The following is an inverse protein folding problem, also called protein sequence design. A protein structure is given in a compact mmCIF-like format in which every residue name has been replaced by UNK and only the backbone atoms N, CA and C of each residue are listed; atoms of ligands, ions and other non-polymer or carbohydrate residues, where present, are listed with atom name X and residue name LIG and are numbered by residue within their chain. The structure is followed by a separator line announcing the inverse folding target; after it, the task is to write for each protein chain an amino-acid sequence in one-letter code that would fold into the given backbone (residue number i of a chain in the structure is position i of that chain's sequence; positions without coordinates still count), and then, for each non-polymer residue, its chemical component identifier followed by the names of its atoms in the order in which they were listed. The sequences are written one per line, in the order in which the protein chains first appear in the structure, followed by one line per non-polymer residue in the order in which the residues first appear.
data_IF_698774782543
#
_entry.id   IF_698774782543
#
_cell.length_a   1.000
_cell.length_b   1.000
_cell.length_c   1.000
_cell.angle_alpha   90.00
_cell.angle_beta   90.00
_cell.angle_gamma   90.00
#
_symmetry.space_group_name_H-M   'P 1'
#
loop_
_entity.id
_entity.type
_entity.pdbx_description
1 polymer ?
#
# COMPACT_ATOMS: atom_id res chain seq x y z
N UNK A 1 22.72 0.96 24.58
CA UNK A 1 23.17 1.69 23.50
C UNK A 1 22.14 0.87 22.13
N UNK A 2 20.53 1.49 22.56
CA UNK A 2 19.79 0.35 21.31
C UNK A 2 20.03 1.11 19.88
N UNK A 3 20.67 0.04 19.18
CA UNK A 3 20.85 -0.21 17.60
C UNK A 3 19.07 -0.42 17.65
N UNK A 4 18.38 0.26 16.92
CA UNK A 4 16.86 -0.01 16.36
C UNK A 4 17.08 -0.54 14.78
N UNK A 5 17.63 -1.76 15.08
CA UNK A 5 17.89 -2.45 14.06
C UNK A 5 16.32 -2.40 12.72
N UNK A 6 16.63 -1.92 11.61
CA UNK A 6 15.57 -2.61 10.72
C UNK A 6 14.88 -3.72 10.99
N UNK A 7 13.68 -4.41 11.59
CA UNK A 7 13.05 -5.40 10.92
C UNK A 7 13.05 -5.11 9.75
N UNK A 8 13.02 -6.45 8.97
CA UNK A 8 12.64 -6.66 7.52
C UNK A 8 12.04 -8.20 7.23
N UNK A 9 10.86 -8.22 6.11
CA UNK A 9 10.19 -9.38 5.89
C UNK A 9 10.06 -9.37 4.57
N UNK A 10 10.56 -10.40 3.54
CA UNK A 10 10.54 -10.54 2.51
C UNK A 10 9.93 -11.78 1.93
N UNK A 11 8.41 -10.96 1.36
CA UNK A 11 7.35 -11.91 0.86
C UNK A 11 7.76 -12.60 -0.65
N UNK A 12 8.05 -13.58 -1.24
CA UNK A 12 8.86 -14.49 -2.36
C UNK A 12 7.13 -15.02 -3.12
N UNK A 13 6.01 -15.28 -2.45
CA UNK A 13 5.05 -16.44 -2.95
C UNK A 13 3.38 -15.17 -3.61
N UNK A 14 2.69 -15.83 -3.95
CA UNK A 14 1.29 -15.84 -4.74
C UNK A 14 0.74 -15.56 -3.15
N UNK A 15 0.97 -15.46 -2.05
CA UNK A 15 0.55 -14.81 -0.73
C UNK A 15 0.96 -13.73 -0.44
N UNK A 16 2.32 -12.98 -0.46
CA UNK A 16 2.36 -11.89 -0.59
C UNK A 16 1.63 -10.60 -0.40
N UNK A 17 0.36 -10.43 -1.54
CA UNK A 17 -0.83 -9.71 -1.40
C UNK A 17 -1.65 -9.76 0.03
N UNK A 18 -1.89 -11.08 0.17
CA UNK A 18 -2.48 -11.26 1.10
C UNK A 18 -2.49 -10.92 2.76
N UNK A 19 -1.48 -11.23 2.63
CA UNK A 19 -0.27 -10.49 3.84
C UNK A 19 0.01 -9.33 4.35
N UNK A 20 0.13 -8.69 2.97
CA UNK A 20 0.08 -7.29 2.89
C UNK A 20 -1.21 -6.58 3.27
N UNK A 21 -2.59 -6.61 2.80
CA UNK A 21 -3.56 -6.57 3.11
C UNK A 21 -3.77 -7.04 4.93
N UNK A 22 -3.34 -8.02 5.51
CA UNK A 22 -3.92 -8.49 6.44
C UNK A 22 -3.15 -7.58 7.77
N UNK A 23 -1.75 -7.02 7.36
CA UNK A 23 -1.20 -5.70 8.11
C UNK A 23 -1.38 -4.75 8.08
N UNK A 24 -2.22 -4.02 6.79
CA UNK A 24 -2.93 -2.98 6.21
C UNK A 24 -4.35 -2.90 7.62
N UNK A 25 -4.82 -3.96 7.43
CA UNK A 25 -6.26 -4.19 8.34
C UNK A 25 -5.47 -4.15 9.93
N UNK A 26 -4.42 -4.75 9.47
CA UNK A 26 -4.22 -4.58 11.55
C UNK A 26 -4.10 -3.23 11.97
N UNK A 27 -3.00 -2.48 10.90
CA UNK A 27 -2.21 -1.20 11.81
C UNK A 27 -2.37 0.26 10.92
N UNK A 28 -2.93 0.15 9.74
CA UNK A 28 -3.24 0.74 8.95
C UNK A 28 -4.33 2.02 9.52
N UNK A 29 -4.70 2.27 10.78
CA UNK A 29 -6.09 2.81 10.82
C UNK A 29 -5.48 3.50 12.35
N UNK A 30 -4.69 2.90 12.89
CA UNK A 30 -4.47 2.40 14.16
C UNK A 30 -2.89 3.36 14.63
N UNK A 31 -1.87 2.91 13.57
CA UNK A 31 -0.68 3.29 13.82
C UNK A 31 -0.17 4.09 12.75
N UNK A 32 -0.63 4.12 11.53
CA UNK A 32 -0.45 5.14 10.62
C UNK A 32 0.50 4.39 9.74
N UNK A 33 0.14 3.47 8.19
CA UNK A 33 0.91 2.70 7.87
C UNK A 33 0.99 3.58 6.19
N UNK A 34 2.44 3.01 5.86
CA UNK A 34 2.69 3.56 4.56
C UNK A 34 3.14 2.19 3.78
N UNK A 35 2.29 2.24 2.50
CA UNK A 35 2.44 1.25 1.71
C UNK A 35 3.93 2.29 0.83
N UNK A 36 4.68 1.50 -0.15
CA UNK A 36 6.04 2.47 -0.86
C UNK A 36 5.85 0.74 -2.14
N UNK A 37 5.48 1.42 -3.23
CA UNK A 37 5.31 1.15 -4.65
C UNK A 37 6.32 1.53 -5.55
N UNK A 38 6.80 0.56 -5.44
CA UNK A 38 8.17 1.12 -6.53
C UNK A 38 8.31 0.13 -7.62
N UNK A 39 7.33 -0.71 -7.97
CA UNK A 39 7.26 -1.93 -9.42
C UNK A 39 7.11 -1.04 -10.43
N UNK A 40 7.19 -1.55 -11.46
CA UNK A 40 6.99 -0.80 -12.93
C UNK A 40 5.93 -1.78 -13.81
N UNK A 41 4.33 -2.08 -12.41
CA UNK A 41 3.35 -3.12 -12.75
C UNK A 41 2.20 -2.12 -12.72
N UNK A 42 1.20 -2.58 -13.28
CA UNK A 42 -0.22 -2.04 -12.68
C UNK A 42 -0.70 -2.99 -12.39
N UNK A 43 -0.83 -3.98 -11.57
CA UNK A 43 -0.56 -5.52 -10.74
C UNK A 43 -0.74 -4.70 -9.47
N UNK A 44 -0.30 -3.81 -8.80
CA UNK A 44 -0.25 -3.33 -7.76
C UNK A 44 -1.62 -2.17 -7.39
N UNK A 45 -2.36 -1.79 -8.66
CA UNK A 45 -3.36 -0.91 -8.59
C UNK A 45 -4.62 -1.43 -7.37
N UNK A 46 -4.56 -2.59 -7.75
CA UNK A 46 -5.47 -3.65 -7.14
C UNK A 46 -4.80 -3.11 -5.91
N UNK A 47 -4.37 -3.81 -5.20
CA UNK A 47 -3.51 -3.72 -3.58
C UNK A 47 -4.14 -1.81 -3.49
N UNK A 48 -3.50 -1.29 -3.97
CA UNK A 48 -3.64 0.04 -3.60
C UNK A 48 -4.54 0.72 -3.64
N UNK A 49 -5.74 0.25 -3.98
CA UNK A 49 -7.16 0.69 -3.60
C UNK A 49 -7.56 0.23 -2.64
N UNK A 50 -7.11 -1.18 -2.10
CA UNK A 50 -7.80 -1.91 -0.87
C UNK A 50 -6.73 -1.35 0.57
N UNK A 51 -5.74 -0.47 -0.02
CA UNK A 51 -4.85 -0.05 1.41
C UNK A 51 -5.61 1.31 1.81
N UNK A 52 -5.72 2.34 0.88
CA UNK A 52 -6.57 3.23 1.29
C UNK A 52 -7.61 3.24 1.53
N UNK A 53 -8.52 2.15 1.28
CA UNK A 53 -9.68 1.86 2.45
C UNK A 53 -9.11 1.42 4.13
N UNK A 54 -7.79 0.79 3.79
CA UNK A 54 -7.40 0.53 5.36
C UNK A 54 -7.15 1.59 5.86
N UNK A 55 -6.55 2.76 5.69
CA UNK A 55 -6.50 4.15 5.67
C UNK A 55 -4.82 4.22 5.97
N UNK A 56 -4.14 3.72 4.66
CA UNK A 56 -2.59 3.46 4.63
C UNK A 56 -2.21 4.79 3.66
N UNK A 57 -1.28 5.50 4.38
CA UNK A 57 -0.47 6.24 2.93
C UNK A 57 -0.17 5.69 2.09
N UNK A 58 0.12 5.43 0.99
CA UNK A 58 0.56 5.42 -0.65
C UNK A 58 1.86 6.12 -0.81
N UNK A 59 3.10 5.74 -1.06
CA UNK A 59 4.26 6.52 -1.80
C UNK A 59 4.36 5.43 -2.74
N UNK A 60 4.34 5.96 -3.94
CA UNK A 60 4.89 5.78 -5.71
C UNK A 60 5.61 6.05 -6.39
N UNK A 61 6.23 5.18 -7.15
CA UNK A 61 7.60 5.70 -7.80
C UNK A 61 7.20 5.27 -8.99
N UNK A 62 5.96 4.15 -9.11
CA UNK A 62 5.21 3.69 -10.57
C UNK A 62 4.11 5.13 -10.91
N UNK A 63 4.38 5.37 -11.76
CA UNK A 63 3.54 6.10 -13.13
C UNK A 63 2.62 5.68 -12.85
N UNK A 64 2.05 4.16 -13.54
CA UNK A 64 0.82 3.51 -13.98
C UNK A 64 -0.79 3.42 -13.60
N UNK A 65 -0.35 3.70 -12.28
CA UNK A 65 -1.55 4.32 -11.35
C UNK A 65 -2.27 5.54 -11.31
N UNK A 66 -1.13 6.66 -11.93
CA UNK A 66 -1.48 7.57 -12.07
C UNK A 66 -1.90 8.05 -13.64
N UNK A 67 -1.57 7.11 -14.20
CA UNK A 67 -2.48 7.02 -16.01
C UNK A 67 -3.36 6.00 -16.26
N UNK A 68 -3.82 5.40 -15.34
CA UNK A 68 -5.20 4.21 -15.49
C UNK A 68 -6.23 4.85 -15.50
N UNK A 69 -6.89 4.43 -15.42
CA UNK A 69 -8.18 4.84 -15.70
C UNK A 69 -8.57 6.17 -14.53
N UNK A 70 -9.75 6.87 -14.85
CA UNK A 70 -9.92 7.94 -13.71
C UNK A 70 -10.76 7.41 -12.72
N UNK A 71 -11.48 6.34 -12.50
CA UNK A 71 -12.07 5.79 -11.18
C UNK A 71 -10.52 5.09 -10.14
N UNK A 72 -9.58 4.70 -11.10
CA UNK A 72 -8.17 4.03 -10.25
C UNK A 72 -7.77 5.20 -9.67
N UNK A 73 -7.71 6.30 -10.53
CA UNK A 73 -7.11 7.75 -9.72
C UNK A 73 -7.89 7.99 -9.03
N UNK A 74 -9.36 8.24 -9.16
CA UNK A 74 -10.11 8.97 -7.92
C UNK A 74 -10.16 8.28 -6.87
N UNK A 75 -9.84 6.59 -7.13
CA UNK A 75 -10.06 5.83 -5.52
C UNK A 75 -8.35 6.40 -4.61
N UNK A 76 -7.31 6.52 -5.48
CA UNK A 76 -6.55 6.47 -4.75
C UNK A 76 -5.88 7.80 -4.62
N UNK A 77 -6.71 8.75 -4.94
CA UNK A 77 -6.78 10.63 -4.09
C UNK A 77 -8.18 10.47 -3.47
N UNK A 78 -8.67 9.64 -3.13
CA UNK A 78 -10.09 9.72 -2.00
C UNK A 78 -9.41 9.52 -0.61
N UNK A 79 -9.69 10.89 0.30
CA UNK A 79 -9.10 10.81 1.47
C UNK A 79 -9.89 9.70 2.04
N UNK A 80 -9.28 8.96 3.25
CA UNK A 80 -10.27 8.42 4.72
C UNK A 80 -11.18 9.27 5.19
N UNK A 81 -12.33 8.26 5.06
CA UNK A 81 -13.40 9.56 5.47
C UNK A 81 -12.89 9.32 7.61
N UNK A 82 -12.77 10.52 8.01
CA UNK A 82 -13.01 11.12 9.01
C UNK A 82 -13.20 10.12 10.12
#
# INVERSE_FOLDING_TARGET
MTTLGANYQVLTSSNSVTKLIDIAALLGKSMGLALVDCFASSETIGVMKQVVDLGCCIVMANKKPLTSTMEDYDKLVSHPPL
#
